data_IF_946862367062
#
_entry.id   IF_946862367062
#
_cell.length_a   1.000
_cell.length_b   1.000
_cell.length_c   1.000
_cell.angle_alpha   90.00
_cell.angle_beta   90.00
_cell.angle_gamma   90.00
#
_symmetry.space_group_name_H-M   'P 1'
#
loop_
_entity.id
_entity.type
_entity.pdbx_description
1 polymer ?
#
# COMPACT_ATOMS: atom_id res chain seq x y z
N UNK A 1 0.54 28.19 3.51
CA UNK A 1 1.89 27.63 4.50
C UNK A 1 3.24 28.88 3.91
N UNK A 2 3.78 29.10 4.72
CA UNK A 2 5.27 29.64 4.15
C UNK A 2 6.42 28.82 4.29
N UNK A 3 7.30 28.68 3.05
CA UNK A 3 7.85 27.34 3.00
C UNK A 3 9.05 27.91 4.01
N UNK A 4 9.74 26.94 4.76
CA UNK A 4 11.05 27.20 5.90
C UNK A 4 12.48 27.90 4.73
N UNK A 5 13.19 28.59 5.14
CA UNK A 5 13.95 29.56 4.28
C UNK A 5 15.10 28.67 3.84
N UNK A 6 15.73 27.43 4.55
CA UNK A 6 16.32 26.79 4.36
C UNK A 6 15.87 24.95 3.23
N UNK A 7 14.05 25.45 2.93
CA UNK A 7 13.45 24.12 2.13
C UNK A 7 13.36 25.55 1.20
N UNK A 8 14.17 25.13 -0.53
CA UNK A 8 14.07 25.01 -2.18
C UNK A 8 12.87 24.92 -2.40
N UNK A 9 11.91 26.23 -2.66
CA UNK A 9 10.42 25.96 -3.34
C UNK A 9 10.57 24.38 -4.31
N UNK A 10 10.44 22.95 -3.40
CA UNK A 10 10.19 21.89 -4.05
C UNK A 10 9.14 21.89 -4.86
N UNK A 11 9.00 22.47 -6.42
CA UNK A 11 7.96 22.02 -7.32
C UNK A 11 8.37 20.34 -7.58
N UNK A 12 7.42 19.91 -7.24
CA UNK A 12 6.75 18.73 -7.69
C UNK A 12 6.98 18.56 -9.57
N UNK A 13 7.65 17.29 -9.05
CA UNK A 13 7.79 16.85 -10.93
C UNK A 13 9.89 17.02 -11.11
N UNK A 14 10.65 17.08 -10.04
CA UNK A 14 11.85 17.02 -10.19
C UNK A 14 12.50 15.77 -10.77
N UNK A 15 11.75 14.82 -10.86
CA UNK A 15 11.94 13.08 -11.06
C UNK A 15 10.87 12.45 -11.86
N UNK A 16 10.81 13.30 -12.71
CA UNK A 16 9.26 12.95 -14.01
C UNK A 16 10.14 12.89 -15.00
N UNK A 17 11.49 13.20 -15.23
CA UNK A 17 12.18 12.91 -16.62
C UNK A 17 13.46 11.97 -16.30
N UNK A 18 13.58 11.25 -14.61
CA UNK A 18 14.25 10.22 -14.83
C UNK A 18 13.72 9.29 -14.82
N UNK A 19 14.43 8.09 -14.55
CA UNK A 19 14.49 6.52 -14.68
C UNK A 19 13.10 5.85 -13.65
N UNK A 20 13.58 6.59 -12.25
CA UNK A 20 11.79 6.26 -11.42
C UNK A 20 10.78 6.93 -11.90
N UNK A 21 10.56 8.68 -12.70
CA UNK A 21 9.61 9.23 -13.12
C UNK A 21 8.96 8.43 -14.11
N UNK A 22 9.67 7.76 -15.31
CA UNK A 22 9.44 7.29 -16.41
C UNK A 22 8.72 5.59 -15.86
N UNK A 23 9.33 4.91 -14.56
CA UNK A 23 8.68 3.69 -14.64
C UNK A 23 7.22 4.14 -13.83
N UNK A 24 7.50 4.96 -13.10
CA UNK A 24 5.98 5.51 -12.16
C UNK A 24 5.17 6.05 -13.22
N UNK A 25 5.40 6.17 -14.34
CA UNK A 25 4.51 6.71 -15.55
C UNK A 25 3.84 5.64 -16.52
N UNK A 26 4.77 4.78 -16.19
CA UNK A 26 4.89 3.21 -17.06
C UNK A 26 3.01 2.43 -16.44
N UNK A 27 3.72 2.31 -14.86
CA UNK A 27 2.56 1.48 -14.30
C UNK A 27 1.34 1.93 -13.83
N UNK A 28 1.09 3.48 -13.87
CA UNK A 28 0.23 4.56 -14.04
C UNK A 28 -0.96 4.25 -15.60
N UNK A 29 0.11 3.96 -16.21
CA UNK A 29 -0.62 3.75 -17.56
C UNK A 29 -0.96 2.17 -18.17
N UNK A 30 -0.55 1.51 -16.84
CA UNK A 30 -0.98 0.24 -16.98
C UNK A 30 -2.18 -0.19 -16.24
N UNK A 31 -2.26 0.72 -15.63
CA UNK A 31 -3.31 0.62 -14.49
C UNK A 31 -4.49 0.97 -15.03
N UNK A 32 -4.56 2.60 -15.87
CA UNK A 32 -5.29 2.96 -16.31
C UNK A 32 -6.22 2.05 -17.70
N UNK A 33 -5.31 1.61 -18.38
CA UNK A 33 -5.73 0.59 -19.36
C UNK A 33 -6.17 -0.54 -18.77
N UNK A 34 -5.70 -1.36 -17.85
CA UNK A 34 -6.53 -2.23 -17.78
C UNK A 34 -7.73 -1.61 -16.75
N UNK A 35 -8.11 -0.72 -15.98
CA UNK A 35 -9.59 -0.04 -16.05
C UNK A 35 -10.37 0.34 -17.33
N UNK A 36 -9.79 0.65 -18.03
CA UNK A 36 -10.85 0.69 -19.75
C UNK A 36 -11.04 -0.57 -20.09
N UNK A 37 -10.30 -1.63 -19.95
CA UNK A 37 -10.57 -2.61 -20.06
C UNK A 37 -11.88 -3.27 -19.58
N UNK A 38 -11.68 -2.88 -17.98
CA UNK A 38 -13.09 -3.87 -17.25
C UNK A 38 -14.13 -3.00 -17.45
N UNK A 39 -13.55 -1.80 -17.71
CA UNK A 39 -15.52 -0.43 -17.84
C UNK A 39 -15.92 -1.11 -19.18
N UNK A 40 -15.06 -1.89 -20.18
CA UNK A 40 -15.82 -1.64 -21.57
C UNK A 40 -16.00 -3.40 -21.57
N UNK A 41 -15.45 -4.13 -20.70
CA UNK A 41 -15.99 -5.50 -20.46
C UNK A 41 -17.29 -5.75 -19.90
N UNK A 42 -17.82 -4.42 -18.58
CA UNK A 42 -18.96 -4.40 -18.39
C UNK A 42 -20.00 -4.09 -19.29
N UNK A 43 -19.74 -3.34 -20.29
CA UNK A 43 -20.67 -2.91 -21.02
C UNK A 43 -20.88 -3.43 -22.42
N UNK A 44 -19.86 -4.56 -22.36
CA UNK A 44 -20.96 -5.61 -23.52
C UNK A 44 -21.61 -6.76 -22.76
N UNK A 45 -22.49 -7.26 -23.51
CA UNK A 45 -23.21 -8.50 -23.43
C UNK A 45 -22.60 -9.59 -23.57
N UNK A 46 -22.84 -10.28 -22.57
CA UNK A 46 -22.04 -11.80 -21.82
C UNK A 46 -21.81 -12.47 -22.92
N UNK A 47 -20.53 -12.42 -23.53
CA UNK A 47 -20.10 -13.42 -24.29
C UNK A 47 -19.21 -14.48 -23.40
N UNK A 48 -19.75 -15.11 -22.36
CA UNK A 48 -18.89 -15.77 -21.83
C UNK A 48 -18.39 -16.74 -22.52
N UNK A 49 -16.86 -16.46 -22.48
CA UNK A 49 -15.89 -17.72 -22.14
C UNK A 49 -15.71 -18.04 -20.85
N UNK A 50 -16.26 -19.68 -20.84
CA UNK A 50 -15.78 -20.60 -19.82
C UNK A 50 -15.10 -20.93 -20.24
N UNK A 51 -14.08 -21.30 -19.06
CA UNK A 51 -12.84 -21.58 -18.93
C UNK A 51 -11.83 -21.06 -18.16
N UNK A 52 -11.54 -20.60 -16.93
CA UNK A 52 -10.53 -21.68 -16.49
C UNK A 52 -10.43 -21.48 -14.88
N UNK A 53 -11.18 -22.01 -14.42
CA UNK A 53 -10.33 -22.07 -12.70
C UNK A 53 -8.93 -21.85 -12.84
N UNK A 54 -8.70 -20.83 -11.95
CA UNK A 54 -7.54 -20.68 -11.27
C UNK A 54 -7.97 -19.96 -10.02
N UNK A 55 -8.13 -20.88 -9.68
CA UNK A 55 -7.92 -21.01 -7.50
C UNK A 55 -7.91 -19.21 -7.24
N UNK A 56 -8.78 -18.99 -6.58
CA UNK A 56 -9.14 -17.64 -5.83
C UNK A 56 -8.85 -18.02 -4.50
N UNK A 57 -7.79 -18.57 -4.56
CA UNK A 57 -6.74 -18.03 -2.88
C UNK A 57 -7.06 -16.85 -2.42
N UNK A 58 -8.06 -16.75 -1.83
CA UNK A 58 -8.08 -15.79 -0.47
C UNK A 58 -7.03 -14.50 -0.63
N UNK A 59 -7.35 -13.63 -1.61
CA UNK A 59 -6.29 -12.52 -1.08
C UNK A 59 -6.93 -11.74 0.13
N UNK A 60 -6.90 -12.66 0.98
CA UNK A 60 -6.84 -11.60 2.46
C UNK A 60 -5.54 -11.14 2.68
N UNK A 61 -5.29 -9.96 3.17
CA UNK A 61 -3.70 -9.49 2.90
C UNK A 61 -3.76 -10.01 4.16
N UNK A 62 -2.68 -11.23 4.12
CA UNK A 62 -1.88 -11.73 5.32
C UNK A 62 -1.24 -11.29 6.40
N UNK A 63 -0.75 -9.79 6.19
CA UNK A 63 -0.37 -8.28 7.08
C UNK A 63 -1.35 -8.46 8.08
N UNK A 64 -2.83 -8.72 8.06
CA UNK A 64 -3.72 -8.65 9.23
C UNK A 64 -3.38 -9.50 10.32
N UNK A 65 -2.82 -11.06 10.07
CA UNK A 65 -3.23 -11.58 11.04
C UNK A 65 -1.82 -12.27 11.89
N UNK A 66 -0.98 -11.83 11.54
CA UNK A 66 0.49 -11.12 12.60
C UNK A 66 0.32 -10.04 13.52
N UNK A 67 -0.80 -9.94 14.20
CA UNK A 67 -0.28 -9.11 15.22
C UNK A 67 1.00 -9.73 16.45
N UNK A 68 2.09 -9.05 16.70
CA UNK A 68 3.23 -9.71 17.66
C UNK A 68 2.07 -9.13 18.63
N UNK A 69 1.62 -9.86 19.97
CA UNK A 69 1.02 -10.18 20.79
C UNK A 69 2.69 -9.73 21.51
N UNK A 70 2.92 -8.66 21.30
CA UNK A 70 3.89 -8.22 22.81
C UNK A 70 3.65 -8.01 23.66
N UNK A 71 4.22 -9.25 24.60
CA UNK A 71 3.72 -9.64 26.02
C UNK A 71 4.48 -8.68 26.23
N UNK A 72 4.03 -7.70 26.90
CA UNK A 72 5.04 -6.42 28.05
C UNK A 72 5.00 -7.56 29.20
N UNK A 73 5.94 -8.12 29.58
CA UNK A 73 6.33 -8.70 30.57
C UNK A 73 6.72 -7.43 31.59
N UNK A 74 5.78 -6.88 32.41
CA UNK A 74 5.58 -6.09 33.37
C UNK A 74 5.91 -6.96 34.51
N UNK A 75 7.40 -6.29 34.65
CA UNK A 75 8.38 -6.78 36.22
C UNK A 75 7.99 -6.09 36.75
N UNK A 76 7.08 -6.59 38.04
CA UNK A 76 6.42 -5.68 38.90
C UNK A 76 7.82 -5.90 39.65
N UNK A 77 8.62 -5.12 39.85
CA UNK A 77 9.31 -4.76 41.30
C UNK A 77 8.88 -4.26 42.15
N UNK A 78 8.62 -4.97 43.16
CA UNK A 78 7.90 -5.03 44.58
C UNK A 78 8.95 -3.98 45.27
N UNK A 79 8.12 -2.61 45.50
CA UNK A 79 8.76 -1.96 46.10
C UNK A 79 9.18 -2.46 47.96
N UNK A 80 10.60 -2.64 47.85
CA UNK A 80 11.38 -2.73 49.33
C UNK A 80 10.99 -1.58 50.07
N UNK A 81 9.99 -1.45 51.05
CA UNK A 81 9.87 -0.87 52.09
C UNK A 81 11.00 -1.10 53.41
N UNK A 82 11.78 -0.14 53.60
CA UNK A 82 12.78 0.29 54.68
C UNK A 82 12.04 0.84 55.32
N UNK A 83 11.85 0.52 56.85
CA UNK A 83 11.02 0.73 58.41
C UNK A 83 12.15 1.85 58.51
N UNK A 84 11.88 3.03 59.50
CA UNK A 84 12.45 3.76 60.69
C UNK A 84 11.44 4.56 61.20
#
# INVERSE_FOLDING_TARGET
>A
MRLKRWESPRKEGRNDKGRGGSARKRQLKKQRQMLRQKLKEANKPDKKKNNQSGEDQQIFPIFLSTSPFFQVKILSQKPKYHAI
#
